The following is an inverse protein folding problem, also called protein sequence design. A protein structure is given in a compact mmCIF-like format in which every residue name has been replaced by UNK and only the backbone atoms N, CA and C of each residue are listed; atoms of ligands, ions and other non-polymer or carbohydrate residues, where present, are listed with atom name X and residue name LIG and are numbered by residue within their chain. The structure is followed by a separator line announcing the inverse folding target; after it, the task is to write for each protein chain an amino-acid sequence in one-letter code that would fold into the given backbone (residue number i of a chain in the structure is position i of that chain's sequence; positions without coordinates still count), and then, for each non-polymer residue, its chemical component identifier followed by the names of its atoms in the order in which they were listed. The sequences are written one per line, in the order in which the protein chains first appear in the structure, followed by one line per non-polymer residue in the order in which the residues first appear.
data_IF_782176189046
#
_entry.id   IF_782176189046
#
_cell.length_a   1.000
_cell.length_b   1.000
_cell.length_c   1.000
_cell.angle_alpha   90.00
_cell.angle_beta   90.00
_cell.angle_gamma   90.00
#
_symmetry.space_group_name_H-M   'P 1'
#
loop_
_entity.id
_entity.type
_entity.pdbx_description
1 polymer ?
#
# COMPACT_ATOMS: atom_id res chain seq x y z
N UNK A 1 1.79 25.92 -5.78
CA UNK A 1 0.58 26.09 -7.66
C UNK A 1 1.38 24.66 -7.74
N UNK A 2 2.40 24.16 -7.94
CA UNK A 2 2.57 22.82 -8.75
C UNK A 2 2.39 21.94 -8.04
N UNK A 3 2.06 20.98 -6.62
CA UNK A 3 1.87 19.94 -6.38
C UNK A 3 0.66 19.44 -6.66
N UNK A 4 -0.57 20.48 -6.39
CA UNK A 4 -2.11 21.03 -6.55
C UNK A 4 -2.23 20.87 -8.11
N UNK A 5 -1.62 20.98 -9.34
CA UNK A 5 -1.66 21.03 -10.51
C UNK A 5 -1.51 19.45 -10.72
N UNK A 6 -0.65 18.53 -10.46
CA UNK A 6 -0.14 17.16 -10.43
C UNK A 6 -1.35 16.37 -9.68
N UNK A 7 -1.77 17.26 -8.29
CA UNK A 7 -2.64 16.60 -7.72
C UNK A 7 -4.15 16.43 -8.39
N UNK A 8 -4.34 17.47 -8.87
CA UNK A 8 -5.61 18.11 -9.96
C UNK A 8 -5.65 17.11 -11.35
N UNK A 9 -4.23 17.05 -12.14
CA UNK A 9 -4.73 16.44 -12.98
C UNK A 9 -4.68 14.82 -12.61
N UNK A 10 -4.19 13.87 -11.55
CA UNK A 10 -4.34 12.48 -10.73
C UNK A 10 -5.87 11.91 -10.51
N UNK A 11 -6.88 13.41 -10.46
CA UNK A 11 -7.61 13.68 -9.71
C UNK A 11 -8.42 13.42 -11.21
N UNK A 12 -8.11 14.75 -11.62
CA UNK A 12 -9.25 14.19 -12.92
C UNK A 12 -9.04 12.89 -13.63
N UNK A 13 -8.14 12.40 -13.27
CA UNK A 13 -7.86 11.07 -14.50
C UNK A 13 -8.72 9.74 -13.18
N UNK A 14 -8.54 10.41 -12.79
CA UNK A 14 -9.42 9.09 -11.33
C UNK A 14 -11.13 9.56 -11.80
N UNK A 15 -11.38 10.34 -11.81
CA UNK A 15 -12.51 10.72 -12.00
C UNK A 15 -13.63 10.13 -13.15
N UNK A 16 -12.45 10.78 -14.23
CA UNK A 16 -13.16 9.80 -15.58
C UNK A 16 -13.03 8.25 -15.49
N UNK A 17 -12.32 7.73 -15.08
CA UNK A 17 -12.27 6.11 -15.14
C UNK A 17 -12.21 5.71 -13.75
N UNK A 18 -13.31 6.46 -13.20
CA UNK A 18 -13.12 6.20 -11.60
C UNK A 18 -13.91 4.57 -11.67
N UNK A 19 -15.14 4.04 -12.75
CA UNK A 19 -16.00 2.79 -12.46
C UNK A 19 -15.00 1.74 -12.48
N UNK A 20 -14.54 2.01 -13.97
CA UNK A 20 -13.05 0.80 -13.97
C UNK A 20 -12.29 0.51 -13.28
N UNK A 21 -11.71 1.70 -12.43
CA UNK A 21 -10.56 1.42 -11.96
C UNK A 21 -11.16 0.63 -10.65
N UNK A 22 -11.79 1.69 -9.79
CA UNK A 22 -12.40 0.80 -8.79
C UNK A 22 -12.87 -0.52 -8.65
N UNK A 23 -14.23 -0.84 -9.85
CA UNK A 23 -14.22 -2.31 -10.23
C UNK A 23 -12.74 -2.98 -10.18
N UNK A 24 -11.74 -3.32 -11.06
CA UNK A 24 -10.99 -3.65 -11.36
C UNK A 24 -10.23 -4.14 -10.05
N UNK A 25 -10.03 -3.00 -9.23
CA UNK A 25 -9.09 -2.65 -8.39
C UNK A 25 -10.05 -3.74 -6.61
N UNK A 26 -11.23 -3.46 -7.05
CA UNK A 26 -11.92 -4.56 -5.49
C UNK A 26 -12.06 -6.05 -6.18
N UNK A 27 -12.08 -6.39 -7.27
CA UNK A 27 -12.34 -7.73 -7.40
C UNK A 27 -11.13 -8.86 -6.75
N UNK A 28 -10.10 -8.70 -6.44
CA UNK A 28 -9.21 -9.44 -5.76
C UNK A 28 -9.56 -9.47 -4.13
N UNK A 29 -9.81 -8.05 -3.64
CA UNK A 29 -10.13 -8.51 -1.86
C UNK A 29 -11.42 -8.61 -1.89
N UNK A 30 -12.53 -8.66 -2.63
CA UNK A 30 -14.13 -9.61 -2.06
C UNK A 30 -13.54 -10.30 -2.59
N UNK A 31 -12.72 -11.05 -3.25
CA UNK A 31 -12.88 -12.23 -3.28
C UNK A 31 -11.72 -13.03 -2.67
N UNK A 32 -11.04 -12.57 -1.88
CA UNK A 32 -9.96 -13.14 -0.57
C UNK A 32 -11.18 -12.91 0.72
N UNK A 33 -12.33 -11.88 0.46
CA UNK A 33 -12.86 -11.86 1.37
C UNK A 33 -14.33 -12.72 1.47
N UNK A 34 -14.57 -13.20 0.38
CA UNK A 34 -15.45 -14.57 0.01
C UNK A 34 -14.58 -16.02 0.52
N UNK A 35 -13.57 -16.02 -0.05
CA UNK A 35 -12.89 -17.23 0.32
C UNK A 35 -12.31 -17.44 1.77
N UNK A 36 -11.78 -16.45 1.61
CA UNK A 36 -11.58 -16.61 3.35
C UNK A 36 -12.15 -16.33 4.65
N UNK A 37 -13.25 -15.31 4.32
CA UNK A 37 -14.35 -14.55 5.19
C UNK A 37 -15.38 -15.51 5.37
N UNK A 38 -16.16 -15.69 4.46
CA UNK A 38 -16.88 -17.12 4.30
C UNK A 38 -16.67 -18.38 4.10
N UNK A 39 -15.80 -18.57 3.72
CA UNK A 39 -15.13 -20.19 3.52
C UNK A 39 -14.45 -20.47 4.62
N UNK A 40 -13.91 -19.69 4.83
CA UNK A 40 -12.69 -20.22 6.47
C UNK A 40 -13.65 -20.04 7.70
N UNK A 41 -14.21 -18.42 7.93
CA UNK A 41 -14.80 -18.15 8.96
C UNK A 41 -16.15 -18.75 9.57
N UNK A 42 -16.35 -19.56 8.24
CA UNK A 42 -17.95 -20.26 9.27
C UNK A 42 -16.81 -21.85 9.89
N UNK A 43 -15.67 -22.18 9.72
CA UNK A 43 -14.95 -23.25 10.22
C UNK A 43 -13.62 -23.51 11.24
N UNK A 44 -13.32 -22.03 11.01
CA UNK A 44 -11.94 -22.05 11.96
C UNK A 44 -11.99 -20.57 12.89
N UNK A 45 -12.14 -20.79 14.41
CA UNK A 45 -11.92 -19.98 15.45
C UNK A 45 -10.57 -19.51 15.96
N UNK A 46 -10.11 -18.17 15.36
CA UNK A 46 -8.67 -18.09 15.24
C UNK A 46 -8.52 -17.12 17.14
N UNK A 47 -8.05 -17.76 17.75
CA UNK A 47 -7.68 -17.34 19.43
C UNK A 47 -8.80 -16.64 20.37
N UNK A 48 -9.94 -18.08 20.18
CA UNK A 48 -11.75 -17.57 21.06
C UNK A 48 -12.35 -16.66 20.21
N UNK A 49 -11.95 -16.11 19.05
CA UNK A 49 -12.82 -15.42 18.04
C UNK A 49 -12.95 -15.86 16.75
N UNK A 50 -14.06 -15.00 15.94
CA UNK A 50 -14.37 -15.84 15.01
C UNK A 50 -13.17 -15.03 14.13
N UNK A 51 -12.67 -16.04 13.01
CA UNK A 51 -11.69 -15.43 11.98
C UNK A 51 -11.80 -14.25 11.08
N UNK A 52 -12.73 -13.79 11.09
CA UNK A 52 -13.32 -12.36 10.30
C UNK A 52 -12.39 -11.71 11.18
N UNK A 53 -12.24 -11.67 12.29
CA UNK A 53 -11.80 -10.52 13.13
C UNK A 53 -9.88 -10.54 13.02
N UNK A 54 -9.94 -11.47 12.52
CA UNK A 54 -7.99 -11.22 12.54
C UNK A 54 -8.15 -11.15 10.88
N UNK A 55 -8.83 -12.00 10.02
CA UNK A 55 -8.92 -11.23 8.74
C UNK A 55 -9.24 -9.90 8.13
N UNK A 56 -9.87 -9.52 8.39
CA UNK A 56 -10.44 -8.10 8.04
C UNK A 56 -9.28 -6.57 8.11
N UNK A 57 -8.48 -6.70 9.19
CA UNK A 57 -7.25 -5.56 9.43
C UNK A 57 -6.10 -6.32 8.38
N UNK A 58 -5.73 -7.25 8.65
CA UNK A 58 -4.44 -8.07 7.08
C UNK A 58 -4.85 -7.76 5.66
N UNK A 59 -6.54 -7.82 5.63
CA UNK A 59 -7.04 -7.71 4.37
C UNK A 59 -6.71 -6.04 4.18
N UNK A 60 -7.13 -4.90 4.73
CA UNK A 60 -6.86 -3.65 4.79
C UNK A 60 -5.48 -3.30 4.51
N UNK A 61 -4.90 -3.76 5.13
CA UNK A 61 -3.11 -3.71 5.15
C UNK A 61 -2.74 -4.19 3.70
N UNK A 62 -3.07 -5.27 3.57
CA UNK A 62 -2.75 -5.78 1.88
C UNK A 62 -3.40 -5.28 0.94
N UNK A 63 -4.60 -4.70 0.87
CA UNK A 63 -5.59 -3.93 -0.03
C UNK A 63 -4.62 -2.71 -0.38
N UNK A 64 -4.64 -1.43 0.86
CA UNK A 64 -4.08 -0.22 0.79
C UNK A 64 -2.65 -0.69 -0.05
N UNK A 65 -1.77 -1.48 0.29
CA UNK A 65 -0.67 -1.57 0.25
C UNK A 65 -0.98 -1.97 -1.37
N UNK A 66 -1.19 -2.85 -1.82
CA UNK A 66 -1.19 -3.41 -3.33
C UNK A 66 -1.73 -2.34 -4.12
N UNK A 67 -2.96 -1.61 -4.05
CA UNK A 67 -3.15 -0.61 -4.42
C UNK A 67 -2.78 0.91 -4.25
N UNK A 68 -2.40 1.22 -3.46
CA UNK A 68 -1.02 2.11 -3.42
C UNK A 68 0.23 1.91 -4.18
N UNK A 69 0.66 0.85 -4.21
CA UNK A 69 1.99 0.39 -4.67
C UNK A 69 1.61 0.48 -6.70
N UNK A 70 0.99 -0.10 -6.59
CA UNK A 70 0.35 -0.75 -8.45
C UNK A 70 -0.33 0.57 -8.99
N UNK A 71 -0.86 1.48 -8.56
CA UNK A 71 -1.12 2.92 -8.79
C UNK A 71 -0.51 4.19 -8.97
N UNK A 72 1.10 3.95 -8.11
CA UNK A 72 2.11 4.50 -8.52
C UNK A 72 3.27 4.15 -9.65
N UNK A 73 3.13 2.91 -9.46
CA UNK A 73 4.50 2.10 -10.02
C UNK A 73 3.48 2.07 -11.90
N UNK A 74 2.33 1.53 -11.75
CA UNK A 74 2.09 1.76 -13.17
C UNK A 74 1.84 3.31 -14.04
N UNK A 75 1.68 4.25 -13.42
CA UNK A 75 1.77 5.70 -13.62
C UNK A 75 2.74 6.20 -14.42
N UNK A 76 3.58 6.15 -13.22
CA UNK A 76 4.98 5.91 -13.38
C UNK A 76 5.78 5.75 -14.66
N UNK A 77 5.38 4.23 -14.67
CA UNK A 77 6.49 3.40 -15.88
C UNK A 77 5.40 3.50 -17.32
N UNK A 78 4.15 3.91 -17.08
CA UNK A 78 3.87 4.74 -18.84
C UNK A 78 4.36 6.21 -18.92
N UNK A 79 4.64 7.01 -17.36
CA UNK A 79 4.71 8.02 -17.79
C UNK A 79 6.35 8.08 -18.43
N UNK A 80 6.88 7.07 -18.15
CA UNK A 80 8.53 7.04 -18.00
C UNK A 80 8.61 6.60 -19.78
N UNK A 81 8.39 4.96 -19.72
CA UNK A 81 8.20 4.44 -20.82
C UNK A 81 7.45 4.22 -22.18
N UNK A 82 6.28 4.68 -22.00
CA UNK A 82 5.50 5.55 -23.13
C UNK A 82 5.42 7.07 -23.60
N UNK A 83 5.16 7.87 -22.26
CA UNK A 83 5.07 9.40 -22.75
C UNK A 83 6.83 10.18 -22.66
N UNK A 84 7.37 9.54 -22.87
CA UNK A 84 8.84 10.02 -22.63
C UNK A 84 8.63 11.03 -22.05
N UNK A 85 8.00 11.61 -21.13
CA UNK A 85 7.60 13.15 -20.23
C UNK A 85 8.76 12.70 -19.43
N UNK A 86 9.62 12.24 -18.65
CA UNK A 86 10.53 12.59 -18.30
C UNK A 86 11.78 12.94 -18.82
N UNK A 87 11.71 13.20 -20.12
CA UNK A 87 12.74 13.91 -20.50
C UNK A 87 12.58 15.25 -20.97
N UNK A 88 10.66 15.57 -21.49
CA UNK A 88 10.63 16.69 -21.50
C UNK A 88 10.29 17.78 -19.19
N UNK A 89 10.41 17.10 -18.32
CA UNK A 89 10.36 17.70 -16.85
C UNK A 89 11.88 17.91 -16.97
N UNK A 90 12.98 17.41 -17.54
CA UNK A 90 14.22 17.98 -17.53
C UNK A 90 14.49 18.73 -18.04
N UNK A 91 13.32 19.18 -18.86
CA UNK A 91 13.93 20.86 -19.81
C UNK A 91 12.43 21.81 -18.89
N UNK A 92 12.05 21.47 -18.28
CA UNK A 92 10.97 22.38 -17.55
C UNK A 92 11.36 23.02 -15.90
N UNK A 93 11.37 24.01 -15.88
CA UNK A 93 11.96 23.97 -13.61
C UNK A 93 10.91 23.95 -12.93
N UNK A 94 10.68 22.54 -12.99
CA UNK A 94 9.79 21.77 -11.95
C UNK A 94 10.68 21.17 -11.10
N UNK A 95 10.69 21.50 -9.58
CA UNK A 95 11.74 21.06 -8.42
C UNK A 95 11.24 19.30 -8.90
N UNK A 96 12.11 18.39 -9.13
CA UNK A 96 12.21 16.77 -8.92
C UNK A 96 11.15 16.46 -7.80
N UNK A 97 11.21 17.10 -6.49
CA UNK A 97 11.07 16.63 -5.30
C UNK A 97 9.48 16.96 -5.19
N UNK A 98 9.09 17.57 -5.81
CA UNK A 98 7.41 17.65 -5.68
C UNK A 98 6.88 17.08 -6.99
N UNK A 99 7.49 16.79 -7.67
CA UNK A 99 7.14 15.69 -8.98
C UNK A 99 6.78 14.33 -8.02
N UNK A 100 8.04 14.05 -7.34
CA UNK A 100 7.66 13.03 -6.07
C UNK A 100 7.01 12.76 -5.78
N UNK A 101 6.75 13.48 -4.26
CA UNK A 101 5.82 14.03 -3.37
C UNK A 101 4.32 13.93 -3.77
N UNK A 102 4.56 14.70 -5.24
CA UNK A 102 3.63 14.75 -5.77
C UNK A 102 1.87 13.37 -6.30
N UNK A 103 2.92 12.20 -6.96
CA UNK A 103 2.71 11.08 -7.14
C UNK A 103 2.38 10.50 -6.12
N UNK A 104 3.32 10.28 -5.11
CA UNK A 104 3.50 9.80 -3.87
C UNK A 104 2.15 9.85 -3.11
N UNK A 105 1.63 11.35 -3.15
CA UNK A 105 0.69 11.56 -2.17
C UNK A 105 -0.61 11.27 -3.01
N UNK A 106 -0.56 11.15 -4.20
CA UNK A 106 -1.74 10.50 -5.20
C UNK A 106 -1.81 8.94 -5.39
N UNK A 107 -1.11 8.46 -5.17
CA UNK A 107 -0.73 6.77 -4.92
C UNK A 107 -1.28 6.39 -3.39
N UNK A 108 -1.02 7.52 -2.29
CA UNK A 108 -1.66 7.19 -1.33
C UNK A 108 -3.09 7.41 -1.34
N UNK A 109 -3.97 8.56 -1.62
CA UNK A 109 -5.11 9.18 -1.31
C UNK A 109 -6.14 7.52 -2.38
N UNK A 110 -5.05 7.04 -3.84
CA UNK A 110 -5.31 5.60 -3.79
C UNK A 110 -5.89 4.68 -3.16
N UNK A 111 -4.68 4.10 -2.07
CA UNK A 111 -5.13 3.22 -1.22
C UNK A 111 -5.43 3.54 0.23
N UNK A 112 -5.70 4.83 0.05
CA UNK A 112 -6.90 5.31 1.64
C UNK A 112 -8.07 4.92 1.07
N UNK A 113 -8.36 5.33 0.02
CA UNK A 113 -9.98 4.94 -0.64
C UNK A 113 -10.16 3.41 -1.07
N UNK A 114 -9.36 2.29 -1.38
CA UNK A 114 -9.46 1.25 -1.43
C UNK A 114 -9.67 0.64 0.14
N UNK A 115 -9.05 1.02 1.30
CA UNK A 115 -8.97 0.85 2.37
C UNK A 115 -10.58 0.84 2.75
N UNK A 116 -11.07 2.44 2.59
CA UNK A 116 -12.48 2.53 3.17
C UNK A 116 -13.41 1.56 2.67
N UNK A 117 -13.18 0.90 1.86
CA UNK A 117 -14.38 0.02 1.05
C UNK A 117 -14.05 -1.30 2.57
N UNK A 118 -12.75 -1.64 2.45
CA UNK A 118 -12.43 -2.53 3.66
C UNK A 118 -13.27 -2.91 5.11
N UNK A 119 -12.89 -1.25 5.02
CA UNK A 119 -13.29 -0.72 6.74
C UNK A 119 -15.09 -1.35 6.45
N UNK A 120 -15.76 -0.50 5.32
CA UNK A 120 -17.26 -0.97 5.22
C UNK A 120 -17.53 -2.03 4.83
N UNK A 121 -16.64 -3.17 3.98
CA UNK A 121 -17.41 -4.21 4.10
C UNK A 121 -17.49 -4.96 5.66
N UNK A 122 -16.00 -4.94 6.60
CA UNK A 122 -15.97 -5.31 7.54
C UNK A 122 -16.74 -5.04 8.98
N UNK A 123 -17.35 -3.76 8.83
CA UNK A 123 -18.92 -2.90 9.44
C UNK A 123 -20.21 -4.01 8.91
N UNK A 124 -20.34 -4.12 7.31
CA UNK A 124 -21.61 -4.76 7.07
C UNK A 124 -21.18 -6.62 7.64
N UNK A 125 -19.94 -6.71 7.18
CA UNK A 125 -19.87 -8.14 8.16
C UNK A 125 -19.97 -8.46 9.79
N UNK A 126 -20.38 -7.40 10.40
CA UNK A 126 -20.81 -7.63 11.64
C UNK A 126 -19.34 -7.99 12.78
N UNK A 127 -18.14 -7.48 12.07
CA UNK A 127 -16.77 -7.07 12.71
C UNK A 127 -16.56 -6.19 13.43
N UNK A 128 -16.60 -5.94 14.64
CA UNK A 128 -16.82 -4.84 15.63
C UNK A 128 -15.21 -4.42 15.40
N UNK A 129 -14.78 -3.96 14.18
CA UNK A 129 -13.48 -3.09 13.94
C UNK A 129 -13.64 -1.74 15.13
N UNK A 130 -13.32 -1.41 15.80
CA UNK A 130 -12.80 -0.03 16.40
C UNK A 130 -11.94 0.92 15.55
N UNK A 131 -12.71 1.80 14.50
CA UNK A 131 -12.82 2.84 13.95
C UNK A 131 -12.19 4.30 14.34
N UNK A 132 -10.77 4.01 15.28
CA UNK A 132 -10.02 5.51 15.90
C UNK A 132 -9.38 5.78 14.83
N UNK A 133 -9.23 7.03 15.27
CA UNK A 133 -8.17 8.02 14.37
C UNK A 133 -7.11 7.45 14.55
N UNK A 134 -6.54 6.97 15.20
CA UNK A 134 -5.15 5.85 14.80
C UNK A 134 -4.98 5.05 13.28
N UNK A 135 -6.48 4.09 13.25
CA UNK A 135 -6.42 3.62 12.32
C UNK A 135 -6.48 4.12 11.05
N UNK A 136 -6.75 5.64 10.91
CA UNK A 136 -6.71 6.14 9.60
C UNK A 136 -5.07 6.47 9.39
N UNK A 137 -4.56 7.22 10.58
CA UNK A 137 -3.45 7.26 10.40
C UNK A 137 -2.09 5.89 9.95
N UNK A 138 -2.62 5.14 10.99
CA UNK A 138 -1.59 3.34 10.69
C UNK A 138 -1.92 3.32 8.86
N UNK A 139 -3.44 3.37 8.11
CA UNK A 139 -3.50 2.89 7.09
C UNK A 139 -2.65 4.30 5.70
N UNK A 140 -3.00 5.40 6.14
CA UNK A 140 -2.40 6.40 5.62
C UNK A 140 -0.83 6.21 5.62
N UNK A 141 -0.25 5.86 6.68
CA UNK A 141 0.95 5.28 6.79
C UNK A 141 1.63 4.22 6.24
N UNK A 142 0.63 3.30 5.85
CA UNK A 142 0.68 2.50 5.33
C UNK A 142 0.64 2.75 3.59
N UNK A 143 0.01 3.30 3.29
CA UNK A 143 -0.21 3.32 1.91
C UNK A 143 0.62 4.74 1.50
N UNK A 144 2.12 5.06 2.01
CA UNK A 144 2.29 6.42 1.86
C UNK A 144 3.87 5.59 1.69
N UNK A 145 4.03 4.72 2.49
CA UNK A 145 5.49 3.49 2.55
C UNK A 145 5.08 2.97 1.33
N UNK A 146 4.24 2.32 0.89
CA UNK A 146 4.07 1.59 -0.66
C UNK A 146 3.77 2.63 -1.90
N UNK A 147 3.51 3.50 -1.21
CA UNK A 147 3.23 4.71 -2.66
C UNK A 147 4.56 5.19 -2.94
N UNK A 148 5.39 5.38 -1.89
CA UNK A 148 6.83 5.76 -2.02
C UNK A 148 7.84 4.45 -3.26
N UNK A 149 7.54 2.92 -2.65
CA UNK A 149 8.35 2.11 -2.59
C UNK A 149 8.30 1.74 -4.12
N UNK A 150 6.59 2.17 -4.70
CA UNK A 150 5.81 1.76 -6.13
C UNK A 150 6.28 3.08 -6.93
N UNK A 151 6.76 4.35 -6.53
CA UNK A 151 7.80 4.97 -7.19
C UNK A 151 8.84 4.80 -8.14
N UNK A 152 9.74 4.32 -6.77
CA UNK A 152 11.50 3.94 -6.44
C UNK A 152 11.64 2.48 -7.27
N UNK A 153 10.87 1.76 -7.11
CA UNK A 153 10.52 0.68 -8.44
C UNK A 153 10.12 0.80 -9.39
N UNK A 154 9.67 2.03 -10.17
CA UNK A 154 9.17 2.27 -11.11
C UNK A 154 10.41 3.01 -12.12
N UNK A 155 11.09 3.47 -11.08
CA UNK A 155 12.22 4.72 -11.46
C UNK A 155 13.05 3.79 -11.81
N UNK A 156 13.97 2.40 -10.98
CA UNK A 156 14.75 1.51 -11.65
C UNK A 156 14.70 0.83 -12.43
N UNK A 157 13.31 0.46 -12.70
CA UNK A 157 13.39 -0.52 -13.94
C UNK A 157 13.14 0.15 -14.98
N UNK A 158 13.81 -0.15 -15.92
CA UNK A 158 13.72 -0.14 -17.59
C UNK A 158 12.64 -0.71 -18.13
N UNK A 159 12.16 -1.68 -18.33
CA UNK A 159 11.24 -2.37 -18.86
C UNK A 159 9.56 -2.53 -18.15
N UNK A 160 8.53 -2.66 -18.80
CA UNK A 160 7.46 -3.51 -18.38
C UNK A 160 7.33 -4.73 -17.68
N UNK A 161 8.60 -5.74 -17.85
CA UNK A 161 8.85 -6.87 -17.91
C UNK A 161 9.43 -7.07 -16.45
N UNK A 162 9.98 -6.33 -15.98
CA UNK A 162 11.44 -6.10 -14.91
C UNK A 162 10.41 -5.73 -14.01
N UNK A 163 9.42 -4.39 -14.25
CA UNK A 163 8.59 -4.59 -13.09
C UNK A 163 7.63 -5.33 -12.81
N UNK A 164 7.13 -6.20 -13.73
CA UNK A 164 6.35 -7.12 -13.23
C UNK A 164 6.85 -7.92 -12.42
N UNK A 165 7.69 -8.39 -12.94
CA UNK A 165 8.82 -9.33 -12.16
C UNK A 165 9.34 -8.79 -10.67
N UNK A 166 9.57 -7.69 -10.58
CA UNK A 166 9.33 -7.61 -9.37
C UNK A 166 7.91 -7.62 -8.64
N UNK A 167 7.56 -7.29 -8.80
CA UNK A 167 5.69 -6.81 -8.58
C UNK A 167 6.02 -8.15 -8.00
N UNK A 168 5.96 -9.52 -9.43
CA UNK A 168 5.61 -11.18 -8.32
C UNK A 168 6.89 -11.71 -7.55
N UNK A 169 8.23 -11.53 -7.33
CA UNK A 169 9.51 -11.86 -6.19
C UNK A 169 9.15 -11.22 -5.01
N UNK A 170 8.45 -9.92 -5.51
CA UNK A 170 8.50 -9.10 -3.79
C UNK A 170 7.30 -9.00 -3.20
N UNK A 171 6.18 -7.87 -4.00
CA UNK A 171 4.87 -7.52 -3.34
C UNK A 171 4.08 -8.91 -3.64
N UNK A 172 4.12 -10.00 -4.23
CA UNK A 172 3.01 -10.59 -4.03
C UNK A 172 3.49 -11.84 -2.74
N UNK A 173 4.81 -12.40 -2.46
CA UNK A 173 4.98 -12.85 -1.74
C UNK A 173 4.68 -12.08 -0.42
N UNK A 174 5.25 -10.65 -0.40
CA UNK A 174 4.99 -10.20 0.51
C UNK A 174 3.79 -9.97 1.49
N UNK A 175 3.02 -9.90 0.53
CA UNK A 175 1.04 -9.83 0.78
C UNK A 175 0.97 -10.75 1.60
N UNK A 176 1.27 -11.87 1.15
CA UNK A 176 0.83 -13.25 1.84
C UNK A 176 2.41 -13.54 3.00
N UNK A 177 2.89 -13.32 3.07
CA UNK A 177 4.03 -13.66 4.40
C UNK A 177 3.75 -12.73 5.53
N UNK A 178 3.90 -11.34 5.40
CA UNK A 178 3.22 -10.62 6.18
C UNK A 178 2.50 -10.61 7.29
N UNK A 179 1.71 -11.90 7.66
CA UNK A 179 0.89 -11.99 8.81
C UNK A 179 -0.04 -11.78 8.48
N UNK A 180 -1.32 -11.01 7.11
CA UNK A 180 -1.96 -10.43 6.70
C UNK A 180 -3.08 -12.04 6.72
N UNK A 181 -3.25 -12.80 6.31
CA UNK A 181 -3.86 -14.16 6.55
C UNK A 181 -3.60 -14.84 7.75
N UNK A 182 -2.63 -15.22 8.62
CA UNK A 182 -2.18 -16.18 9.32
C UNK A 182 -1.66 -15.30 11.00
N UNK A 183 -1.42 -15.83 11.90
CA UNK A 183 -0.48 -15.04 12.59
C UNK A 183 0.87 -15.60 13.03
N UNK A 184 2.14 -14.40 13.19
CA UNK A 184 3.49 -15.03 12.90
C UNK A 184 3.84 -15.65 14.28
N UNK A 185 3.08 -15.81 15.12
CA UNK A 185 3.28 -16.61 16.26
C UNK A 185 3.83 -18.10 16.20
N UNK A 186 3.39 -18.76 14.98
CA UNK A 186 3.69 -20.27 14.95
C UNK A 186 4.97 -20.54 13.47
N UNK A 187 5.70 -19.02 13.13
CA UNK A 187 6.31 -19.50 11.47
C UNK A 187 7.56 -19.74 12.24
N UNK A 188 8.50 -20.35 11.48
CA UNK A 188 9.63 -20.94 11.53
C UNK A 188 10.55 -19.61 11.85
N UNK A 189 11.70 -19.83 12.65
CA UNK A 189 12.59 -18.45 13.19
C UNK A 189 12.97 -17.68 11.60
N UNK A 190 13.61 -18.60 10.93
CA UNK A 190 14.51 -17.75 9.58
C UNK A 190 13.29 -17.10 8.69
N UNK A 191 12.06 -17.84 8.80
CA UNK A 191 10.99 -16.54 7.89
C UNK A 191 10.66 -15.31 9.10
N UNK A 192 10.59 -15.75 10.18
CA UNK A 192 10.38 -14.71 11.25
C UNK A 192 11.55 -13.67 10.95
N UNK A 193 12.58 -13.80 10.45
CA UNK A 193 13.65 -12.57 10.33
C UNK A 193 12.99 -11.88 9.01
N UNK A 194 12.97 -12.55 8.17
CA UNK A 194 12.76 -11.76 6.99
C UNK A 194 11.35 -11.46 6.74
N UNK A 195 10.51 -11.65 7.58
CA UNK A 195 8.93 -11.01 7.74
C UNK A 195 9.33 -9.65 8.64
N UNK A 196 10.22 -9.79 9.94
CA UNK A 196 10.14 -8.64 10.61
C UNK A 196 11.09 -7.59 9.79
N UNK A 197 11.59 -7.96 8.76
CA UNK A 197 12.69 -6.80 7.76
C UNK A 197 11.73 -5.93 6.76
N UNK A 198 10.40 -6.45 7.01
CA UNK A 198 9.33 -6.20 5.85
C UNK A 198 8.98 -4.89 6.32
N UNK A 199 8.70 -4.02 5.37
CA UNK A 199 7.32 -2.83 5.77
C UNK A 199 6.16 -3.28 6.20
N UNK A 200 5.81 -4.36 5.76
CA UNK A 200 3.92 -4.30 5.62
C UNK A 200 3.84 -5.11 7.03
N UNK A 201 4.56 -5.94 7.26
CA UNK A 201 4.53 -6.72 8.47
C UNK A 201 4.66 -5.85 10.19
N UNK A 202 5.15 -4.45 10.02
CA UNK A 202 4.78 -3.42 11.08
C UNK A 202 3.41 -2.71 11.26
N UNK A 203 2.86 -2.38 9.47
CA UNK A 203 2.02 -1.91 9.32
C UNK A 203 0.59 -2.62 9.66
N UNK A 204 0.75 -3.84 9.43
CA UNK A 204 -0.09 -4.87 9.35
C UNK A 204 -0.12 -5.12 11.12
N UNK A 205 0.68 -5.60 11.94
CA UNK A 205 0.90 -5.20 13.24
C UNK A 205 0.11 -3.58 14.09
N UNK A 206 0.28 -2.92 13.31
CA UNK A 206 -0.09 -1.93 14.22
C UNK A 206 -1.66 -1.60 13.52
N UNK A 207 -1.94 -2.07 12.25
CA UNK A 207 -3.35 -1.91 12.08
C UNK A 207 -4.38 -2.73 12.85
N UNK A 208 -3.75 -3.99 12.94
CA UNK A 208 -4.70 -5.41 13.87
C UNK A 208 -4.96 -4.81 15.25
N UNK A 209 -3.95 -3.96 16.15
CA UNK A 209 -3.59 -3.86 17.14
C UNK A 209 -4.81 -2.74 17.45
N UNK A 210 -4.57 -2.13 16.56
CA UNK A 210 -5.55 -0.50 16.72
C UNK A 210 -7.06 -0.98 16.23
N UNK A 211 -7.42 -2.29 15.58
CA UNK A 211 -8.55 -2.68 15.30
C UNK A 211 -9.21 -3.19 16.54
N UNK A 212 -8.68 -4.14 17.16
CA UNK A 212 -8.96 -4.61 18.03
C UNK A 212 -9.29 -3.45 19.60
N UNK A 213 -9.38 -2.46 19.33
CA UNK A 213 -9.14 -1.16 20.25
C UNK A 213 -8.09 -1.93 21.64
N UNK A 214 -6.48 -2.15 21.13
CA UNK A 214 -5.71 -1.87 21.71
C UNK A 214 -4.65 -0.42 21.89
N UNK A 215 -3.67 -0.52 22.63
CA UNK A 215 -3.08 0.97 22.66
C UNK A 215 -1.95 0.63 21.80
N UNK A 216 -1.66 1.66 21.01
CA UNK A 216 -0.63 1.64 19.63
C UNK A 216 0.55 1.34 20.40
N UNK A 217 1.10 0.32 19.84
CA UNK A 217 2.60 -0.08 19.52
C UNK A 217 3.49 0.98 19.09
N UNK A 218 4.30 1.69 20.45
CA UNK A 218 5.37 2.94 19.75
C UNK A 218 5.84 1.86 18.57
N UNK A 219 6.97 0.90 19.13
CA UNK A 219 7.57 0.39 18.16
C UNK A 219 7.26 0.12 16.89
N UNK A 220 5.77 -0.66 16.36
CA UNK A 220 5.78 -0.99 15.28
C UNK A 220 5.57 0.87 14.34
N UNK A 221 4.74 1.87 15.45
CA UNK A 221 4.49 2.93 14.83
C UNK A 221 5.73 3.83 14.24
N UNK A 222 6.81 3.24 15.40
CA UNK A 222 8.25 4.08 14.82
C UNK A 222 9.03 3.34 13.60
N UNK A 223 8.97 2.21 13.51
CA UNK A 223 9.67 1.79 12.54
C UNK A 223 8.75 1.87 11.13
N UNK A 224 7.36 1.92 11.25
CA UNK A 224 6.42 2.44 10.13
C UNK A 224 7.47 4.00 9.71
N UNK A 225 7.08 4.71 10.69
CA UNK A 225 7.77 6.04 10.16
C UNK A 225 9.00 6.41 9.52
N UNK A 226 9.74 5.32 10.62
CA UNK A 226 11.11 4.95 9.50
C UNK A 226 11.45 4.97 8.21
N UNK A 227 10.16 3.77 8.50
CA UNK A 227 10.35 3.14 6.85
C UNK A 227 9.70 4.24 6.00
N UNK A 228 8.99 4.96 6.11
CA UNK A 228 8.07 5.76 5.05
C UNK A 228 9.29 7.23 4.98
N UNK A 229 9.48 7.28 6.22
CA UNK A 229 11.02 8.88 5.88
C UNK A 229 12.37 8.03 5.26
N UNK A 230 12.62 6.75 5.27
CA UNK A 230 13.68 6.08 4.39
C UNK A 230 13.33 5.80 2.78
N UNK A 231 11.86 5.05 2.60
CA UNK A 231 11.55 5.48 0.82
C UNK A 231 11.38 6.87 0.36
N UNK A 232 11.01 7.74 1.36
CA UNK A 232 10.72 8.87 0.74
C UNK A 232 12.36 9.66 0.39
N UNK A 233 12.97 9.35 1.32
CA UNK A 233 14.40 9.84 1.19
C UNK A 233 15.16 9.18 0.10
N UNK A 234 14.82 8.00 -0.39
CA UNK A 234 15.26 7.10 -1.13
C UNK A 234 14.86 7.79 -2.46
N UNK A 235 13.22 7.79 -2.65
CA UNK A 235 12.63 8.84 -4.09
C UNK A 235 13.67 9.63 -4.23
N UNK A 236 13.61 10.73 -3.42
CA UNK A 236 14.47 12.06 -3.52
C UNK A 236 15.63 12.00 -3.95
N UNK A 237 16.33 10.52 -3.65
CA UNK A 237 17.52 10.64 -3.69
C UNK A 237 18.00 9.97 -5.04
N UNK A 238 16.84 8.86 -5.70
CA UNK A 238 16.70 8.55 -7.36
C UNK A 238 16.03 9.50 -7.93
N UNK A 239 15.86 10.75 -7.57
CA UNK A 239 14.86 11.90 -8.70
C UNK A 239 16.50 12.52 -8.86
N UNK A 240 17.34 13.06 -7.48
CA UNK A 240 18.08 13.71 -7.82
C UNK A 240 19.56 13.20 -8.78
N UNK A 241 19.27 11.30 -8.68
CA UNK A 241 20.37 10.72 -9.57
C UNK A 241 20.15 10.85 -11.07
N UNK A 242 18.90 10.56 -11.40
CA UNK A 242 18.52 10.78 -12.90
C UNK A 242 18.73 12.30 -13.43
N UNK A 243 18.50 13.35 -12.48
CA UNK A 243 18.26 14.98 -12.41
C UNK A 243 19.87 15.11 -13.00
N UNK A 244 20.51 14.19 -12.67
CA UNK A 244 22.35 14.35 -12.98
C UNK A 244 22.74 13.57 -14.23
N UNK A 245 22.18 12.45 -14.75
CA UNK A 245 22.57 11.65 -15.41
C UNK A 245 22.26 12.39 -17.09
#
# INVERSE_FOLDING_TARGET
MEITTILWREWLFLKRRFWRVTFSQMVSPLLYFVTFGMGLGRVMEMDGRPYLYYLIPGLLAMTTMRNSYTSVSTRISVMRLHEKSFECYLYSPTRMHLLAMGHIIAGALRGMYSGVFIVLLGIVSGARLAVNGWLLTAVILNSLIFSALGFLAAMMMESHYDMNNFTNIVITPMSFLCGTFFSLDGIPEALKWVVNMMPLTHTTRLIREISFGGSVSWPSMASAVLFAAALTGGCVWTCYREAKA
#
